data_IF_555910299984
#
_entry.id   IF_555910299984
#
_cell.length_a   1.000
_cell.length_b   1.000
_cell.length_c   1.000
_cell.angle_alpha   90.00
_cell.angle_beta   90.00
_cell.angle_gamma   90.00
#
_symmetry.space_group_name_H-M   'P 1'
#
loop_
_entity.id
_entity.type
_entity.pdbx_description
1 polymer ?
#
# COMPACT_ATOMS: atom_id res chain seq x y z
N UNK A 1 -65.43 -27.69 15.98
CA UNK A 1 -64.11 -27.56 16.20
C UNK A 1 -63.37 -26.95 15.30
N UNK A 2 -63.51 -25.54 14.76
CA UNK A 2 -62.92 -24.92 14.00
C UNK A 2 -61.02 -24.26 14.29
N UNK A 3 -60.62 -24.87 13.37
CA UNK A 3 -59.22 -24.30 13.29
C UNK A 3 -58.84 -23.27 12.32
N UNK A 4 -58.45 -21.95 13.03
CA UNK A 4 -58.28 -20.76 12.65
C UNK A 4 -56.96 -20.38 12.68
N UNK A 5 -56.60 -20.15 11.15
CA UNK A 5 -55.22 -20.25 10.80
C UNK A 5 -54.73 -18.39 11.22
N UNK A 6 -53.81 -17.86 12.02
CA UNK A 6 -53.62 -16.20 11.96
C UNK A 6 -52.61 -16.26 11.32
N UNK A 7 -52.53 -15.71 10.11
CA UNK A 7 -51.06 -14.87 9.63
C UNK A 7 -50.73 -13.68 10.56
N UNK A 8 -49.27 -14.11 11.16
CA UNK A 8 -48.70 -13.10 12.06
C UNK A 8 -47.49 -12.25 10.79
N UNK A 9 -47.78 -11.25 10.40
CA UNK A 9 -46.61 -10.09 9.74
C UNK A 9 -45.80 -9.75 10.77
N UNK A 10 -44.48 -10.23 10.13
CA UNK A 10 -43.61 -9.55 11.00
C UNK A 10 -43.01 -8.19 10.58
N UNK A 11 -43.11 -7.38 11.42
CA UNK A 11 -42.32 -6.13 12.14
C UNK A 11 -41.44 -6.06 11.72
N UNK A 12 -41.21 -5.22 10.39
CA UNK A 12 -39.07 -4.94 10.31
C UNK A 12 -38.76 -3.64 11.06
N UNK A 13 -38.07 -3.89 11.84
CA UNK A 13 -37.61 -2.54 12.69
C UNK A 13 -35.87 -2.00 11.62
N UNK A 14 -36.46 -0.89 11.40
CA UNK A 14 -35.66 0.14 10.33
C UNK A 14 -34.98 1.15 11.39
N UNK A 15 -33.88 0.71 11.87
CA UNK A 15 -32.95 1.80 12.20
C UNK A 15 -32.48 2.66 11.18
N UNK A 16 -32.16 3.77 11.85
CA UNK A 16 -31.82 4.96 10.87
C UNK A 16 -30.19 5.45 10.85
N UNK A 17 -29.31 4.74 9.57
CA UNK A 17 -28.37 4.89 9.40
C UNK A 17 -28.10 6.30 8.72
N UNK A 18 -27.75 7.21 9.23
CA UNK A 18 -27.00 8.56 8.38
C UNK A 18 -25.45 8.42 8.12
N UNK A 19 -25.25 8.15 6.97
CA UNK A 19 -24.10 8.13 6.05
C UNK A 19 -24.44 8.65 4.59
N UNK A 20 -23.52 9.35 4.31
CA UNK A 20 -23.43 9.74 2.23
C UNK A 20 -24.01 8.61 2.11
N UNK A 21 -24.60 8.73 1.25
CA UNK A 21 -24.69 7.86 -0.31
C UNK A 21 -23.28 8.84 -1.20
N UNK A 22 -23.01 8.20 -2.06
CA UNK A 22 -21.74 8.34 -3.02
C UNK A 22 -22.67 7.42 -4.27
N UNK A 23 -23.46 8.13 -4.89
CA UNK A 23 -23.85 7.72 -6.41
C UNK A 23 -23.05 7.28 -7.27
N UNK A 24 -22.66 6.30 -7.42
CA UNK A 24 -22.09 5.80 -8.59
C UNK A 24 -22.53 5.57 -9.79
N UNK A 25 -22.91 6.93 -10.75
CA UNK A 25 -23.20 6.97 -12.29
C UNK A 25 -22.28 6.22 -13.25
N UNK A 26 -22.75 4.80 -13.22
CA UNK A 26 -21.99 3.99 -14.54
C UNK A 26 -22.71 4.77 -15.81
N UNK A 27 -21.44 5.26 -16.10
CA UNK A 27 -22.09 5.82 -17.90
C UNK A 27 -21.31 4.59 -18.82
N UNK A 28 -21.96 3.48 -19.63
CA UNK A 28 -21.57 3.00 -21.13
C UNK A 28 -20.72 3.81 -21.96
N UNK A 29 -19.69 3.79 -21.90
CA UNK A 29 -19.07 4.00 -23.86
C UNK A 29 -18.44 5.54 -23.88
N UNK A 30 -17.31 5.60 -23.49
CA UNK A 30 -15.86 6.13 -24.69
C UNK A 30 -14.77 5.76 -24.32
N UNK A 31 -14.13 5.34 -25.56
CA UNK A 31 -12.91 5.23 -26.11
C UNK A 31 -12.15 6.65 -25.31
N UNK A 32 -11.28 6.47 -24.13
CA UNK A 32 -10.77 7.12 -23.72
C UNK A 32 -9.38 6.77 -24.30
N UNK A 33 -8.62 7.64 -24.96
CA UNK A 33 -7.13 7.78 -25.57
C UNK A 33 -5.92 7.98 -24.54
N UNK A 34 -5.28 7.20 -23.98
CA UNK A 34 -3.99 7.62 -23.06
C UNK A 34 -3.18 8.42 -23.42
N UNK A 35 -3.68 10.13 -23.37
CA UNK A 35 -2.47 11.05 -23.12
C UNK A 35 -1.63 10.98 -22.61
N UNK A 36 -0.44 10.38 -22.56
CA UNK A 36 1.00 10.21 -21.94
C UNK A 36 1.73 11.98 -22.09
N UNK A 37 1.24 12.49 -20.71
CA UNK A 37 1.67 13.43 -20.06
C UNK A 37 3.05 13.68 -19.53
N UNK A 38 4.26 14.17 -20.24
CA UNK A 38 5.27 13.86 -19.76
C UNK A 38 5.82 14.66 -18.50
N UNK A 39 7.11 14.05 -18.04
CA UNK A 39 7.65 14.65 -16.96
C UNK A 39 8.12 15.61 -16.66
N UNK A 40 7.87 16.83 -15.11
CA UNK A 40 8.64 17.69 -15.38
C UNK A 40 9.91 17.64 -15.30
N UNK A 41 10.65 18.63 -15.86
CA UNK A 41 12.35 18.66 -15.93
C UNK A 41 12.72 19.01 -14.93
N UNK A 42 13.66 18.51 -14.28
CA UNK A 42 14.49 19.13 -12.68
C UNK A 42 15.31 20.26 -13.54
N UNK A 43 14.80 21.40 -12.95
CA UNK A 43 15.83 22.34 -13.15
C UNK A 43 17.19 22.54 -12.53
N UNK A 44 18.28 21.40 -12.87
CA UNK A 44 19.43 22.28 -11.67
C UNK A 44 19.54 23.44 -11.95
N UNK A 45 19.85 24.06 -11.13
CA UNK A 45 20.12 25.87 -10.80
C UNK A 45 21.72 25.69 -10.44
N UNK A 46 22.95 26.04 -11.11
CA UNK A 46 23.85 25.89 -11.23
C UNK A 46 24.50 27.38 -10.78
N UNK A 47 24.34 27.80 -9.56
CA UNK A 47 24.62 28.74 -9.02
C UNK A 47 26.39 28.79 -9.60
N UNK A 48 26.88 30.20 -10.02
CA UNK A 48 28.51 29.87 -10.53
C UNK A 48 29.18 30.96 -9.58
N UNK A 49 30.02 30.70 -8.55
CA UNK A 49 30.56 31.60 -7.86
C UNK A 49 31.28 32.55 -8.49
N UNK A 50 31.10 33.96 -8.56
CA UNK A 50 31.80 34.71 -9.30
C UNK A 50 32.26 35.44 -7.66
N UNK A 51 33.26 35.12 -8.04
CA UNK A 51 34.57 36.12 -7.19
C UNK A 51 34.75 37.13 -7.29
N UNK A 52 35.13 38.10 -7.01
CA UNK A 52 34.93 39.34 -7.08
C UNK A 52 35.87 40.28 -5.82
N UNK A 53 37.48 40.11 -5.73
CA UNK A 53 38.39 40.79 -5.30
C UNK A 53 38.14 42.08 -5.48
N UNK A 54 37.91 43.43 -4.06
CA UNK A 54 37.72 44.99 -4.63
C UNK A 54 38.79 45.18 -3.20
N UNK A 55 39.69 45.42 -3.79
CA UNK A 55 40.78 46.31 -2.77
C UNK A 55 40.19 47.85 -2.94
N UNK A 56 40.21 48.37 -1.48
CA UNK A 56 39.80 49.26 -1.09
C UNK A 56 40.11 49.86 0.57
N UNK A 57 40.98 50.75 0.45
CA UNK A 57 41.77 51.50 1.41
C UNK A 57 41.13 52.12 2.90
N UNK A 58 41.83 51.89 3.60
CA UNK A 58 42.06 52.73 5.12
C UNK A 58 41.45 53.97 5.06
N UNK A 59 40.83 53.69 6.10
CA UNK A 59 40.72 54.97 6.99
C UNK A 59 40.28 55.01 8.02
N UNK A 60 41.61 54.74 9.25
CA UNK A 60 41.40 54.45 10.67
C UNK A 60 40.51 55.88 11.17
N UNK A 61 39.28 55.27 12.42
CA UNK A 61 38.66 56.17 13.33
C UNK A 61 38.86 55.02 14.46
N UNK A 62 39.56 55.16 15.51
CA UNK A 62 39.39 54.75 16.68
C UNK A 62 38.30 55.46 17.76
N UNK A 63 37.37 53.95 17.19
CA UNK A 63 36.53 54.13 18.49
C UNK A 63 37.04 53.27 19.73
N UNK A 64 37.08 54.10 20.91
CA UNK A 64 37.52 52.97 22.11
C UNK A 64 36.04 53.12 22.75
N UNK A 65 35.30 52.15 22.26
CA UNK A 65 33.99 51.25 22.57
C UNK A 65 34.35 50.26 23.47
N UNK A 66 34.32 50.31 24.57
CA UNK A 66 34.70 49.06 25.79
C UNK A 66 33.78 48.17 24.98
N UNK A 67 33.75 47.30 24.93
CA UNK A 67 33.09 45.76 24.47
C UNK A 67 31.95 45.64 25.57
N UNK A 68 30.75 45.94 25.62
CA UNK A 68 29.53 45.75 26.68
C UNK A 68 29.32 44.14 26.43
N UNK A 69 29.84 43.81 27.74
CA UNK A 69 29.75 42.34 28.04
C UNK A 69 28.01 41.85 27.95
N UNK A 70 28.30 40.98 26.85
CA UNK A 70 26.63 40.32 26.96
C UNK A 70 26.24 40.21 28.00
N UNK A 71 25.09 39.76 28.35
CA UNK A 71 24.30 39.77 29.58
C UNK A 71 24.30 38.58 30.00
N UNK A 72 25.24 37.91 30.52
CA UNK A 72 25.67 36.82 30.77
C UNK A 72 23.95 36.56 31.29
N UNK A 73 23.09 35.80 30.80
CA UNK A 73 21.81 35.15 31.46
C UNK A 73 22.61 33.97 32.13
N UNK A 74 22.27 33.96 33.79
CA UNK A 74 22.73 33.56 34.58
C UNK A 74 21.64 31.54 33.89
N UNK A 75 22.26 31.03 33.37
CA UNK A 75 21.95 29.75 33.54
C UNK A 75 20.80 29.08 34.69
N UNK A 76 20.26 29.32 35.35
CA UNK A 76 19.19 29.39 36.60
C UNK A 76 19.15 27.30 35.98
N UNK A 77 19.47 26.90 37.32
CA UNK A 77 19.77 25.17 37.55
C UNK A 77 18.07 25.09 37.85
N UNK A 78 17.28 24.68 36.94
CA UNK A 78 16.14 24.32 37.27
C UNK A 78 16.65 23.05 37.86
N UNK A 79 15.58 22.43 38.16
CA UNK A 79 15.67 20.86 38.70
C UNK A 79 14.49 19.96 37.82
N UNK A 80 14.45 20.18 36.21
CA UNK A 80 13.73 19.41 35.48
C UNK A 80 14.24 17.75 35.09
N UNK A 81 13.63 17.40 35.08
CA UNK A 81 13.90 15.79 34.67
C UNK A 81 14.46 15.61 33.30
N UNK A 82 14.87 15.01 33.27
CA UNK A 82 15.87 14.40 31.93
C UNK A 82 15.27 12.90 31.55
N UNK A 83 14.86 12.35 30.09
CA UNK A 83 14.12 11.44 30.08
C UNK A 83 15.16 10.75 28.76
N UNK A 84 15.26 9.40 29.18
CA UNK A 84 15.85 8.77 27.24
C UNK A 84 14.36 8.04 26.40
N UNK A 85 14.27 8.26 25.40
CA UNK A 85 13.06 8.04 24.69
C UNK A 85 13.99 6.91 23.10
N UNK A 86 13.11 5.38 23.27
CA UNK A 86 13.57 4.99 22.20
C UNK A 86 13.16 5.00 20.71
N UNK A 87 12.99 6.43 20.36
CA UNK A 87 12.22 6.98 19.15
C UNK A 87 13.42 7.88 18.69
N UNK A 88 12.93 7.98 17.38
CA UNK A 88 13.10 9.23 16.46
C UNK A 88 12.99 10.74 17.01
N UNK A 89 13.97 11.48 17.33
CA UNK A 89 13.62 12.98 17.69
C UNK A 89 12.09 13.50 16.50
N UNK A 90 12.27 13.06 15.10
CA UNK A 90 11.14 14.02 14.70
C UNK A 90 9.77 13.04 14.98
N UNK A 91 9.50 11.91 15.33
CA UNK A 91 8.00 11.46 16.52
C UNK A 91 7.77 12.25 17.53
N UNK A 92 9.10 12.27 18.59
CA UNK A 92 8.65 12.78 19.36
C UNK A 92 8.78 14.35 19.75
N UNK A 93 9.35 15.09 18.76
CA UNK A 93 8.29 16.44 18.32
C UNK A 93 7.44 16.66 18.22
N UNK A 94 6.66 15.99 17.40
CA UNK A 94 5.88 16.01 16.80
C UNK A 94 4.84 15.78 18.09
N UNK A 95 4.69 14.49 19.04
CA UNK A 95 4.27 14.35 19.99
C UNK A 95 4.34 15.47 20.84
N UNK A 96 5.50 15.60 21.77
CA UNK A 96 5.97 16.76 22.27
C UNK A 96 4.92 18.43 21.87
N UNK A 97 5.16 18.72 20.74
CA UNK A 97 4.37 20.00 20.60
C UNK A 97 2.93 19.82 20.57
N UNK A 98 2.33 18.68 20.33
CA UNK A 98 1.06 18.26 20.33
C UNK A 98 0.59 18.48 21.64
N UNK A 99 1.60 18.00 22.88
CA UNK A 99 1.28 17.98 24.30
C UNK A 99 1.75 19.45 24.90
N UNK A 100 2.56 20.10 24.02
CA UNK A 100 2.39 21.31 24.60
C UNK A 100 1.51 22.44 24.01
N UNK A 101 0.61 21.75 23.15
CA UNK A 101 -0.53 22.69 22.49
C UNK A 101 -1.89 22.46 23.31
N UNK A 102 -1.76 21.23 23.32
CA UNK A 102 -3.08 20.56 24.13
C UNK A 102 -3.99 21.58 25.48
N UNK A 103 -3.45 22.58 26.00
CA UNK A 103 -4.12 23.18 26.71
C UNK A 103 -3.83 22.57 28.10
N UNK A 104 -3.75 21.25 28.34
CA UNK A 104 -3.26 21.03 30.11
C UNK A 104 -2.36 20.79 30.50
N UNK A 105 -2.11 21.30 32.18
CA UNK A 105 -0.87 21.15 32.42
C UNK A 105 -1.18 19.87 33.84
N UNK A 106 -0.70 18.72 33.28
CA UNK A 106 -0.90 17.29 33.71
C UNK A 106 0.17 17.66 35.68
N UNK A 107 -0.22 16.25 36.27
CA UNK A 107 0.62 16.49 37.65
C UNK A 107 0.32 17.74 39.05
N UNK A 108 -0.46 18.35 38.31
CA UNK A 108 -1.01 19.69 39.43
C UNK A 108 -2.24 19.67 39.82
N UNK A 109 -2.26 19.91 41.10
CA UNK A 109 -4.23 19.76 41.63
C UNK A 109 -4.03 21.09 42.54
N UNK A 110 -5.04 21.75 42.41
CA UNK A 110 -5.38 22.60 43.59
C UNK A 110 -6.52 22.08 44.89
N UNK A 111 -7.29 20.87 44.39
CA UNK A 111 -7.78 20.42 45.33
C UNK A 111 -7.25 19.02 45.48
N UNK A 112 -7.56 18.03 46.05
CA UNK A 112 -7.10 16.62 45.90
C UNK A 112 -7.52 15.71 45.09
N UNK A 113 -8.68 15.99 44.15
CA UNK A 113 -8.83 15.38 42.98
C UNK A 113 -9.15 15.92 41.60
N UNK A 114 -8.19 16.76 41.54
CA UNK A 114 -7.66 17.49 40.03
C UNK A 114 -6.62 17.18 40.03
N UNK A 115 -6.06 16.97 38.97
CA UNK A 115 -4.15 15.51 38.79
C UNK A 115 -4.15 16.45 37.14
N UNK A 116 -5.12 17.71 36.89
CA UNK A 116 -4.85 18.04 35.81
C UNK A 116 -5.39 19.93 36.18
N UNK A 117 -4.74 20.82 35.67
CA UNK A 117 -5.25 22.09 35.37
C UNK A 117 -5.52 22.36 33.59
N UNK A 118 -6.52 22.55 33.13
CA UNK A 118 -7.18 23.48 32.00
C UNK A 118 -7.20 25.14 31.64
N UNK A 119 -6.70 25.50 30.49
CA UNK A 119 -6.33 27.01 30.23
C UNK A 119 -5.14 27.24 29.71
N UNK A 120 -3.95 26.55 29.54
CA UNK A 120 -2.82 26.56 29.51
C UNK A 120 -2.36 26.71 27.75
N UNK A 121 -1.24 27.60 27.37
CA UNK A 121 -1.54 28.32 25.94
C UNK A 121 0.34 27.73 25.48
N UNK A 122 0.24 27.38 24.35
CA UNK A 122 1.88 26.93 23.58
C UNK A 122 2.64 28.84 23.88
N UNK A 123 3.52 28.55 23.77
CA UNK A 123 4.44 29.85 23.95
C UNK A 123 5.87 29.30 23.17
N UNK A 124 6.38 30.36 22.70
CA UNK A 124 7.87 30.16 22.27
C UNK A 124 8.70 30.84 23.28
N UNK A 125 8.48 31.28 24.65
CA UNK A 125 9.11 31.68 25.76
C UNK A 125 8.18 32.06 26.89
N UNK A 126 8.79 32.12 27.85
CA UNK A 126 8.12 32.68 29.04
C UNK A 126 8.88 33.76 29.89
N UNK A 127 8.15 34.15 30.85
CA UNK A 127 9.13 35.46 31.99
C UNK A 127 9.82 35.02 32.61
N UNK A 128 9.91 33.27 33.01
CA UNK A 128 10.66 32.48 34.08
C UNK A 128 12.09 31.94 32.72
N UNK A 129 11.59 31.47 31.80
CA UNK A 129 12.33 30.83 30.90
C UNK A 129 12.28 31.43 29.50
N UNK A 130 13.51 32.56 29.03
CA UNK A 130 13.89 33.19 27.94
C UNK A 130 13.35 32.17 26.57
N UNK A 131 13.58 33.08 25.26
CA UNK A 131 13.96 32.54 24.16
C UNK A 131 15.00 31.26 24.62
N UNK A 132 14.80 29.85 24.12
CA UNK A 132 15.67 28.83 23.69
C UNK A 132 16.62 28.84 23.02
N UNK A 133 17.80 29.12 23.71
CA UNK A 133 19.18 29.19 22.68
C UNK A 133 19.96 27.86 22.85
N UNK A 134 19.89 27.19 23.64
CA UNK A 134 20.67 25.91 23.76
C UNK A 134 20.53 24.70 22.44
N UNK A 135 21.10 23.84 22.56
CA UNK A 135 20.74 22.34 21.33
C UNK A 135 19.55 21.80 21.31
N UNK A 136 18.96 21.41 20.35
CA UNK A 136 17.73 20.94 20.41
C UNK A 136 16.54 21.85 20.22
N UNK A 137 15.68 21.27 20.50
CA UNK A 137 14.11 22.01 19.82
C UNK A 137 13.66 22.03 21.52
N UNK A 138 13.10 23.66 21.66
CA UNK A 138 12.46 23.74 23.07
C UNK A 138 10.61 23.99 22.69
N UNK A 139 10.12 23.47 23.50
CA UNK A 139 8.59 23.78 23.55
C UNK A 139 7.60 24.61 24.84
N UNK A 140 7.30 25.32 24.90
CA UNK A 140 6.46 25.93 25.94
C UNK A 140 5.21 25.88 26.03
N UNK A 141 5.06 25.40 27.39
CA UNK A 141 3.48 25.52 27.98
C UNK A 141 3.02 26.33 28.81
N UNK A 142 2.52 27.78 29.16
CA UNK A 142 2.15 28.68 29.73
C UNK A 142 0.55 28.81 30.25
N UNK A 143 0.50 28.39 31.80
CA UNK A 143 -1.00 28.40 32.33
C UNK A 143 -1.13 30.33 33.26
N UNK A 144 -1.80 30.66 33.12
CA UNK A 144 -1.85 32.03 33.65
C UNK A 144 -2.81 32.33 34.53
N UNK A 145 -2.88 32.72 35.93
CA UNK A 145 -3.35 32.72 36.67
C UNK A 145 -4.06 31.57 37.15
N UNK A 146 -3.05 30.88 37.44
CA UNK A 146 -3.27 29.43 38.13
C UNK A 146 -3.39 29.80 40.17
N UNK A 147 -4.39 29.15 41.00
CA UNK A 147 -4.31 29.42 41.75
C UNK A 147 -3.18 28.25 42.76
N UNK A 148 -1.94 28.87 43.52
CA UNK A 148 -1.28 27.95 44.30
C UNK A 148 -1.36 26.31 43.86
N UNK A 149 -0.65 25.74 43.10
CA UNK A 149 -0.65 24.36 43.34
C UNK A 149 0.14 24.04 43.86
N UNK A 150 -0.15 22.71 44.75
CA UNK A 150 0.69 21.74 46.04
C UNK A 150 2.22 21.27 45.07
N UNK A 151 1.92 20.97 44.44
CA UNK A 151 3.38 20.40 43.55
C UNK A 151 4.09 22.09 43.58
N UNK A 152 4.03 23.00 43.81
CA UNK A 152 5.06 23.38 43.74
C UNK A 152 5.96 23.97 45.37
N UNK A 153 6.67 24.46 45.41
CA UNK A 153 7.37 24.48 46.46
C UNK A 153 6.96 26.29 47.19
N UNK A 154 6.78 26.26 48.32
CA UNK A 154 6.31 27.35 48.83
C UNK A 154 5.32 28.63 48.13
N UNK A 155 4.62 27.73 47.14
CA UNK A 155 3.49 29.04 46.51
C UNK A 155 2.23 28.66 47.59
N UNK A 156 2.27 29.95 47.44
CA UNK A 156 0.97 30.37 48.32
C UNK A 156 0.17 30.99 48.03
N UNK A 157 -0.10 31.73 46.57
CA UNK A 157 -0.73 32.69 46.09
C UNK A 157 -1.15 32.30 44.31
N UNK A 158 -2.06 33.27 44.24
CA UNK A 158 -2.36 32.88 41.81
C UNK A 158 -0.83 33.82 41.69
N UNK A 159 -0.41 32.70 40.17
CA UNK A 159 0.31 32.68 39.34
C UNK A 159 0.56 32.35 38.32
N UNK A 160 1.72 32.01 37.30
CA UNK A 160 1.65 31.83 36.01
C UNK A 160 2.52 30.25 36.37
N UNK A 161 1.79 29.12 35.82
CA UNK A 161 2.88 27.90 35.96
C UNK A 161 3.36 28.01 34.39
N UNK A 162 4.84 27.35 34.30
CA UNK A 162 5.27 27.37 32.82
C UNK A 162 5.84 25.54 32.80
N UNK A 163 6.15 25.20 31.61
CA UNK A 163 6.15 24.12 31.52
C UNK A 163 6.94 24.40 30.42
N UNK A 164 8.46 23.85 30.53
CA UNK A 164 9.14 23.75 29.06
C UNK A 164 9.94 22.49 29.00
N UNK A 165 9.66 21.87 27.98
CA UNK A 165 10.11 20.82 26.82
C UNK A 165 11.14 20.68 26.16
N UNK A 166 12.64 20.43 26.53
CA UNK A 166 13.50 20.48 25.39
C UNK A 166 13.57 19.25 24.71
N UNK A 167 13.72 18.73 23.49
CA UNK A 167 13.62 17.85 22.51
C UNK A 167 15.16 17.56 21.77
N UNK A 168 16.22 16.94 22.49
CA UNK A 168 17.84 16.85 21.89
C UNK A 168 17.81 15.06 21.39
N UNK A 169 18.14 15.14 20.31
CA UNK A 169 18.67 14.38 19.80
C UNK A 169 19.82 13.62 19.90
N UNK A 170 19.81 11.79 20.14
CA UNK A 170 20.92 11.14 20.91
C UNK A 170 21.35 10.11 20.09
N UNK A 171 21.17 10.28 18.48
CA UNK A 171 21.84 9.49 17.37
C UNK A 171 20.07 9.47 16.82
N UNK A 172 20.09 8.23 15.44
CA UNK A 172 19.20 8.03 14.92
C UNK A 172 17.91 7.13 15.07
N UNK A 173 17.67 6.37 16.69
CA UNK A 173 16.82 6.10 17.10
C UNK A 173 16.63 6.49 18.79
N UNK A 174 17.35 7.17 19.12
CA UNK A 174 17.55 7.56 20.79
C UNK A 174 17.48 9.25 20.72
N UNK A 175 16.17 10.04 21.57
CA UNK A 175 15.74 10.94 21.87
C UNK A 175 16.03 11.50 23.35
N UNK A 176 16.76 12.36 23.80
CA UNK A 176 17.05 13.10 24.74
C UNK A 176 15.61 14.46 25.42
N UNK A 177 14.77 13.85 26.61
CA UNK A 177 13.96 14.70 26.53
C UNK A 177 13.95 15.03 28.11
N UNK A 178 13.99 16.49 28.28
CA UNK A 178 13.82 17.35 29.34
C UNK A 178 13.23 18.08 29.63
N UNK A 179 11.88 18.40 30.61
CA UNK A 179 11.15 18.67 31.09
C UNK A 179 11.40 19.35 32.35
N UNK A 180 11.26 20.98 32.44
CA UNK A 180 11.06 21.64 33.50
C UNK A 180 9.81 22.38 33.67
N UNK A 181 9.25 22.42 35.15
CA UNK A 181 8.25 23.04 35.34
C UNK A 181 8.72 24.25 36.73
N UNK A 182 7.95 25.34 36.37
CA UNK A 182 8.22 26.53 37.52
C UNK A 182 6.84 27.01 37.73
N UNK A 183 6.40 27.54 38.97
CA UNK A 183 5.37 28.49 38.98
C UNK A 183 5.96 29.78 39.42
N UNK A 184 5.23 30.89 38.92
CA UNK A 184 5.93 32.12 39.55
C UNK A 184 4.61 33.03 39.43
N UNK A 185 4.49 33.18 41.36
CA UNK A 185 3.50 33.94 41.68
C UNK A 185 3.16 35.65 41.14
N UNK A 186 2.44 35.72 40.88
CA UNK A 186 2.05 37.57 40.37
C UNK A 186 2.48 38.54 40.84
N UNK A 187 2.61 38.05 42.68
CA UNK A 187 3.05 39.14 43.55
C UNK A 187 4.56 39.19 43.49
N UNK A 188 5.32 38.84 44.34
CA UNK A 188 6.63 38.05 44.59
C UNK A 188 7.54 37.76 42.99
N UNK A 189 7.32 37.65 41.90
CA UNK A 189 8.30 36.89 41.25
C UNK A 189 9.24 35.76 41.46
N UNK A 190 9.30 35.20 42.46
CA UNK A 190 10.15 33.92 43.03
C UNK A 190 9.53 33.12 42.18
N UNK A 191 10.51 31.90 41.51
CA UNK A 191 10.35 31.05 40.57
C UNK A 191 10.16 29.96 41.66
N UNK A 192 9.06 29.66 41.88
CA UNK A 192 8.94 28.00 42.57
C UNK A 192 9.29 26.96 42.07
N UNK A 193 9.49 25.95 42.22
CA UNK A 193 10.14 24.90 41.59
C UNK A 193 9.05 23.60 41.62
N UNK A 194 9.07 22.99 40.79
CA UNK A 194 8.33 21.48 40.84
C UNK A 194 8.63 20.91 41.61
N UNK A 195 7.91 19.80 42.40
CA UNK A 195 8.57 18.70 43.43
C UNK A 195 8.97 17.25 41.69
N UNK A 196 8.78 17.60 40.69
CA UNK A 196 9.01 16.88 39.35
C UNK A 196 7.73 16.00 39.34
N UNK A 197 6.43 16.01 40.01
CA UNK A 197 5.37 15.58 39.42
C UNK A 197 4.87 15.44 38.59
N UNK A 198 4.62 17.24 38.47
CA UNK A 198 4.50 17.60 36.71
C UNK A 198 5.37 17.24 35.76
N UNK A 199 6.82 17.04 35.68
CA UNK A 199 7.51 16.56 34.73
C UNK A 199 6.95 14.93 34.33
N UNK A 200 7.26 14.17 35.17
CA UNK A 200 6.94 12.86 35.35
C UNK A 200 5.35 12.73 34.52
N UNK A 201 4.73 14.21 34.91
CA UNK A 201 2.97 13.10 34.50
C UNK A 201 3.08 13.60 33.26
N UNK A 202 3.67 15.05 32.75
CA UNK A 202 3.73 15.49 31.24
C UNK A 202 4.48 14.22 30.44
N UNK A 203 5.30 13.68 30.94
CA UNK A 203 6.47 12.36 30.28
C UNK A 203 5.65 11.34 29.99
N UNK A 204 4.98 11.22 31.60
CA UNK A 204 3.74 9.72 30.67
C UNK A 204 3.12 9.99 29.67
N UNK A 205 1.92 11.19 30.30
CA UNK A 205 1.55 11.84 28.53
C UNK A 205 2.24 11.36 27.05
N UNK A 206 3.42 12.01 27.03
CA UNK A 206 3.92 11.94 25.83
C UNK A 206 4.41 10.27 25.52
N UNK A 207 4.70 9.70 26.89
CA UNK A 207 5.07 8.46 26.19
C UNK A 207 3.96 7.11 25.67
N UNK A 208 2.76 7.76 26.58
CA UNK A 208 1.32 6.90 25.90
C UNK A 208 1.24 7.64 24.59
N UNK A 209 1.17 8.66 24.08
CA UNK A 209 1.30 8.76 22.86
C UNK A 209 2.22 8.44 22.07
N UNK A 210 3.31 8.24 22.52
CA UNK A 210 3.67 7.64 21.25
C UNK A 210 3.93 6.08 21.39
N UNK A 211 3.57 5.56 22.49
CA UNK A 211 3.18 4.16 22.25
C UNK A 211 1.89 3.97 21.12
N UNK A 212 0.97 4.87 21.04
CA UNK A 212 0.01 4.31 20.62
C UNK A 212 0.65 4.99 18.46
N UNK A 213 1.32 5.23 18.79
CA UNK A 213 1.82 5.72 17.28
C UNK A 213 2.46 4.70 17.14
N UNK A 214 3.46 4.37 17.56
CA UNK A 214 4.48 2.86 17.20
C UNK A 214 3.45 1.83 17.18
N UNK A 215 2.00 1.53 18.00
CA UNK A 215 1.11 0.71 17.52
C UNK A 215 0.25 0.72 16.27
N UNK A 216 -0.11 1.86 15.89
CA UNK A 216 -0.68 2.20 14.84
C UNK A 216 0.15 2.07 13.70
N UNK A 217 1.41 2.49 13.52
CA UNK A 217 2.82 1.79 12.69
C UNK A 217 2.46 0.82 12.14
N UNK A 218 2.99 0.01 13.35
CA UNK A 218 3.16 -1.88 13.36
C UNK A 218 1.99 -2.29 12.62
N UNK A 219 0.79 -1.78 12.62
CA UNK A 219 -0.50 -2.12 12.55
C UNK A 219 -0.96 -2.12 11.18
N UNK A 220 -0.08 -1.01 10.88
CA UNK A 220 -0.60 -0.29 9.13
C UNK A 220 0.41 -1.53 8.37
N UNK A 221 1.76 -1.34 8.81
CA UNK A 221 2.69 -2.37 8.19
C UNK A 221 2.41 -3.63 8.02
N UNK A 222 1.71 -4.22 9.07
CA UNK A 222 0.98 -5.45 9.09
C UNK A 222 -0.06 -5.52 8.02
N UNK A 223 -0.76 -4.38 8.02
CA UNK A 223 -1.92 -4.53 6.93
C UNK A 223 -1.59 -4.65 5.71
N UNK A 224 -0.60 -3.60 5.38
CA UNK A 224 0.42 -3.49 4.05
C UNK A 224 1.04 -4.99 3.75
N UNK A 225 1.65 -5.31 4.70
CA UNK A 225 2.17 -6.70 4.11
C UNK A 225 1.45 -7.70 3.94
N UNK A 226 0.16 -7.70 4.48
CA UNK A 226 -1.15 -9.10 4.18
C UNK A 226 -1.63 -8.91 2.85
N UNK A 227 -1.80 -7.59 2.26
CA UNK A 227 -2.01 -6.90 1.21
C UNK A 227 -1.29 -7.03 -0.14
N UNK A 228 -0.45 -7.55 0.30
CA UNK A 228 0.98 -7.37 -0.75
C UNK A 228 1.14 -8.80 -0.75
N UNK A 229 0.91 -9.95 0.10
CA UNK A 229 0.56 -11.00 -0.29
C UNK A 229 -0.41 -11.43 -0.51
N UNK A 230 -1.79 -11.29 -0.83
CA UNK A 230 -2.80 -11.61 -1.11
C UNK A 230 -2.77 -10.97 -2.51
N UNK A 231 -2.09 -9.92 -2.60
CA UNK A 231 -1.92 -9.43 -4.32
C UNK A 231 -0.81 -10.79 -4.80
N UNK A 232 0.06 -11.05 -4.52
CA UNK A 232 1.12 -11.64 -5.14
C UNK A 232 0.37 -13.04 -5.57
N UNK A 233 -0.58 -13.75 -4.53
CA UNK A 233 -1.13 -15.11 -4.77
C UNK A 233 -2.39 -14.20 -5.86
N UNK A 234 -2.85 -13.81 -6.19
CA UNK A 234 -3.87 -13.17 -6.79
C UNK A 234 -2.85 -13.37 -8.24
N UNK A 235 -2.01 -12.81 -8.25
CA UNK A 235 -0.81 -12.80 -9.66
C UNK A 235 -0.42 -13.74 -9.73
N UNK A 236 -0.03 -14.74 -9.23
CA UNK A 236 0.76 -16.14 -9.67
C UNK A 236 -0.72 -16.87 -10.08
N UNK A 237 -2.31 -16.95 -9.41
CA UNK A 237 -3.26 -17.76 -9.86
C UNK A 237 -3.85 -17.34 -11.21
N UNK A 238 -3.37 -16.09 -11.83
CA UNK A 238 -3.45 -14.91 -12.99
C UNK A 238 -2.61 -15.55 -14.02
N UNK A 239 -1.43 -15.52 -13.79
CA UNK A 239 -0.47 -16.56 -14.24
C UNK A 239 -0.78 -18.27 -14.66
N UNK A 240 -0.68 -18.75 -13.98
CA UNK A 240 -1.32 -20.21 -13.75
C UNK A 240 -2.55 -20.50 -15.10
N UNK A 241 -3.80 -19.81 -14.92
CA UNK A 241 -4.42 -19.68 -15.65
C UNK A 241 -4.12 -19.29 -17.22
N UNK A 242 -3.27 -18.47 -16.93
CA UNK A 242 -2.67 -18.25 -18.57
C UNK A 242 -1.91 -19.01 -19.01
N UNK A 243 -1.05 -19.63 -18.11
CA UNK A 243 -0.93 -21.14 -18.61
C UNK A 243 -1.13 -22.39 -18.73
N UNK A 244 -2.83 -22.13 -18.20
CA UNK A 244 -3.61 -23.16 -18.91
C UNK A 244 -4.13 -23.30 -20.11
N UNK A 245 -4.64 -21.59 -20.69
CA UNK A 245 -4.96 -21.30 -21.21
C UNK A 245 -4.26 -21.67 -22.89
N UNK A 246 -3.06 -21.45 -22.65
CA UNK A 246 -1.93 -21.06 -23.64
C UNK A 246 -1.65 -22.97 -23.67
N UNK A 247 -1.76 -23.51 -22.68
CA UNK A 247 -1.82 -25.28 -23.23
C UNK A 247 -3.11 -26.20 -23.63
N UNK A 248 -4.08 -25.51 -23.60
CA UNK A 248 -5.29 -25.32 -23.71
C UNK A 248 -5.51 -24.89 -25.87
N UNK A 249 -5.27 -23.92 -26.24
CA UNK A 249 -5.30 -23.43 -27.16
C UNK A 249 -3.77 -24.16 -28.21
N UNK A 250 -2.55 -24.69 -27.78
CA UNK A 250 -1.89 -25.48 -27.97
C UNK A 250 -2.13 -26.48 -28.86
N UNK A 251 -2.87 -27.42 -27.38
CA UNK A 251 -3.35 -28.64 -27.87
C UNK A 251 -4.82 -29.16 -28.87
N UNK A 252 -5.59 -27.75 -29.02
CA UNK A 252 -6.16 -27.59 -30.00
C UNK A 252 -6.17 -27.74 -31.20
N UNK A 253 -4.73 -26.91 -31.33
CA UNK A 253 -4.16 -26.61 -32.60
C UNK A 253 -3.70 -27.39 -33.14
N UNK A 254 -3.08 -28.43 -32.56
CA UNK A 254 -2.27 -30.32 -32.83
C UNK A 254 -3.27 -30.78 -32.82
N UNK A 255 -4.52 -30.79 -32.34
CA UNK A 255 -5.66 -31.78 -32.97
C UNK A 255 -6.58 -31.77 -33.95
N UNK A 256 -6.12 -30.06 -35.13
CA UNK A 256 -6.66 -29.77 -35.83
C UNK A 256 -5.49 -29.76 -36.73
N UNK A 257 -4.27 -29.53 -36.89
CA UNK A 257 -3.34 -30.30 -37.81
C UNK A 257 -3.29 -31.84 -37.98
N UNK A 258 -3.64 -32.51 -37.09
CA UNK A 258 -3.43 -33.58 -37.31
C UNK A 258 -5.31 -34.30 -37.88
N UNK A 259 -5.95 -33.65 -37.91
CA UNK A 259 -7.55 -33.65 -38.40
C UNK A 259 -7.34 -33.76 -39.68
N UNK A 260 -6.28 -32.06 -40.43
CA UNK A 260 -6.08 -32.05 -41.85
C UNK A 260 -5.31 -33.03 -42.39
N UNK A 261 -4.17 -33.67 -41.82
CA UNK A 261 -3.22 -34.75 -41.78
C UNK A 261 -4.23 -35.82 -42.57
N UNK A 262 -4.61 -36.45 -41.52
CA UNK A 262 -5.79 -37.24 -41.53
C UNK A 262 -7.01 -36.86 -42.83
N UNK A 263 -7.54 -35.97 -43.11
CA UNK A 263 -8.10 -36.13 -44.42
C UNK A 263 -7.30 -36.16 -45.46
N UNK A 264 -5.92 -35.85 -45.59
CA UNK A 264 -5.27 -35.25 -46.89
C UNK A 264 -4.67 -37.31 -47.43
N UNK A 265 -4.55 -37.72 -46.18
CA UNK A 265 -4.37 -39.00 -45.90
C UNK A 265 -5.20 -39.70 -46.74
N UNK A 266 -6.22 -39.86 -45.90
CA UNK A 266 -8.03 -40.30 -46.62
C UNK A 266 -8.06 -39.89 -47.82
N UNK A 267 -8.04 -39.15 -48.62
CA UNK A 267 -7.70 -38.50 -50.11
C UNK A 267 -6.66 -39.27 -50.46
N UNK A 268 -5.50 -39.71 -50.52
CA UNK A 268 -4.99 -39.90 -51.29
C UNK A 268 -4.77 -41.40 -51.44
N UNK A 269 -5.39 -42.25 -49.71
CA UNK A 269 -5.67 -44.09 -49.70
C UNK A 269 -6.76 -44.22 -50.13
N UNK A 270 -7.69 -43.80 -49.78
CA UNK A 270 -9.09 -44.04 -50.32
C UNK A 270 -10.04 -43.70 -51.79
N UNK A 271 -10.37 -44.37 -51.95
CA UNK A 271 -11.01 -44.38 -53.48
C UNK A 271 -12.39 -44.78 -53.77
N UNK A 272 -13.32 -44.29 -54.24
CA UNK A 272 -14.95 -44.98 -54.41
C UNK A 272 -15.11 -45.24 -55.87
N UNK A 273 -16.09 -46.28 -55.46
CA UNK A 273 -16.67 -47.36 -56.54
C UNK A 273 -17.25 -46.58 -57.24
N UNK A 274 -16.82 -45.79 -58.83
CA UNK A 274 -18.19 -45.45 -59.65
C UNK A 274 -19.34 -45.95 -60.00
N UNK A 275 -19.69 -47.68 -60.26
CA UNK A 275 -20.33 -48.18 -60.93
C UNK A 275 -20.96 -48.87 -59.56
N UNK A 276 -22.34 -49.20 -59.68
CA UNK A 276 -23.15 -50.67 -58.96
C UNK A 276 -22.54 -52.21 -59.63
N UNK A 277 -21.98 -53.30 -58.86
CA UNK A 277 -21.77 -54.57 -59.34
C UNK A 277 -20.53 -54.06 -59.63
N UNK A 278 -19.16 -53.61 -59.61
CA UNK A 278 -18.19 -53.46 -59.39
C UNK A 278 -17.59 -54.73 -59.01
N UNK A 279 -16.82 -55.85 -59.97
CA UNK A 279 -16.18 -57.17 -59.08
C UNK A 279 -14.55 -56.36 -58.65
N UNK A 280 -14.99 -56.94 -57.17
CA UNK A 280 -13.76 -57.21 -56.71
C UNK A 280 -12.52 -58.34 -57.72
N UNK A 281 -11.29 -58.52 -57.72
CA UNK A 281 -10.97 -59.58 -58.19
C UNK A 281 -9.92 -59.85 -57.57
N UNK A 282 -9.53 -61.46 -57.42
CA UNK A 282 -8.46 -62.08 -56.60
C UNK A 282 -6.67 -61.78 -57.40
N UNK A 283 -7.08 -61.45 -58.68
CA UNK A 283 -5.91 -60.75 -59.25
C UNK A 283 -5.86 -59.69 -59.99
N UNK A 284 -4.78 -58.66 -60.68
CA UNK A 284 -4.85 -58.26 -61.16
C UNK A 284 -4.73 -57.77 -62.70
N UNK A 285 -5.76 -58.96 -63.35
CA UNK A 285 -6.11 -59.41 -64.67
C UNK A 285 -7.68 -59.83 -64.56
N UNK A 286 -8.53 -59.64 -66.09
CA UNK A 286 -9.95 -59.41 -66.32
C UNK A 286 -10.40 -60.95 -66.12
N UNK A 287 -9.46 -62.04 -66.19
CA UNK A 287 -9.92 -63.27 -66.12
C UNK A 287 -9.84 -63.96 -64.71
N UNK A 288 -9.54 -62.85 -63.65
CA UNK A 288 -9.19 -63.59 -62.23
C UNK A 288 -10.80 -63.81 -61.84
N UNK A 289 -10.68 -64.63 -60.75
CA UNK A 289 -12.05 -65.27 -60.07
C UNK A 289 -12.41 -63.99 -59.14
N UNK A 290 -13.70 -63.66 -59.05
CA UNK A 290 -14.52 -62.58 -58.53
C UNK A 290 -14.79 -63.17 -57.15
N UNK A 291 -14.09 -61.97 -56.50
CA UNK A 291 -14.11 -62.05 -54.62
C UNK A 291 -15.44 -61.41 -54.17
N UNK A 292 -15.75 -60.75 -54.70
CA UNK A 292 -17.09 -60.01 -54.38
C UNK A 292 -17.75 -58.63 -55.09
N UNK A 293 -18.62 -58.44 -55.26
CA UNK A 293 -19.20 -57.11 -56.03
C UNK A 293 -19.72 -56.29 -54.93
N UNK A 294 -19.23 -55.23 -55.62
CA UNK A 294 -18.93 -53.88 -55.07
C UNK A 294 -20.39 -53.03 -55.73
N UNK A 295 -20.48 -52.20 -53.77
CA UNK A 295 -21.66 -50.74 -55.18
C UNK A 295 -21.38 -49.67 -54.88
N UNK A 296 -21.88 -49.23 -55.82
CA UNK A 296 -21.52 -47.57 -56.18
C UNK A 296 -21.18 -46.64 -54.99
N UNK A 297 -20.26 -45.97 -55.03
CA UNK A 297 -19.93 -45.30 -53.76
C UNK A 297 -19.42 -46.20 -52.75
N UNK A 298 -18.87 -47.17 -53.00
CA UNK A 298 -18.50 -47.84 -51.64
C UNK A 298 -16.90 -47.91 -51.54
N UNK A 299 -16.81 -47.26 -50.94
CA UNK A 299 -15.20 -46.49 -49.91
C UNK A 299 -14.50 -47.86 -50.02
N UNK A 300 -13.06 -47.68 -50.75
CA UNK A 300 -12.17 -48.83 -50.68
C UNK A 300 -10.61 -48.15 -49.99
N UNK A 301 -9.86 -48.93 -49.32
CA UNK A 301 -8.39 -47.99 -49.62
C UNK A 301 -7.77 -48.91 -50.08
N UNK A 302 -6.39 -47.55 -51.13
CA UNK A 302 -5.94 -48.71 -51.72
C UNK A 302 -4.52 -48.78 -51.25
N UNK A 303 -3.93 -50.33 -51.45
CA UNK A 303 -3.03 -50.91 -50.84
C UNK A 303 -1.79 -50.83 -51.30
N UNK A 304 -1.98 -50.94 -53.11
CA UNK A 304 -1.07 -51.52 -54.01
C UNK A 304 -1.49 -50.56 -55.32
N UNK A 305 -0.91 -50.38 -56.12
CA UNK A 305 -1.13 -49.38 -56.92
C UNK A 305 0.03 -50.05 -58.12
N UNK A 306 -0.73 -49.69 -59.50
CA UNK A 306 -0.51 -51.00 -60.81
C UNK A 306 -0.64 -49.93 -61.85
N UNK A 307 -0.16 -49.93 -62.98
CA UNK A 307 -0.05 -49.23 -64.32
C UNK A 307 -2.07 -48.81 -64.21
N UNK A 308 -2.62 -50.31 -64.15
CA UNK A 308 -4.07 -50.13 -64.73
C UNK A 308 -4.86 -50.39 -63.28
N UNK A 309 -4.56 -51.13 -62.35
CA UNK A 309 -5.51 -51.74 -61.46
C UNK A 309 -4.63 -51.03 -59.66
N UNK A 310 -5.66 -51.13 -59.09
CA UNK A 310 -5.38 -50.77 -57.69
C UNK A 310 -5.98 -52.05 -56.63
N UNK A 311 -4.66 -52.45 -55.82
CA UNK A 311 -4.93 -53.58 -54.86
C UNK A 311 -5.53 -53.15 -53.60
N UNK A 312 -6.80 -52.93 -53.36
CA UNK A 312 -7.95 -52.58 -52.41
C UNK A 312 -7.82 -53.57 -51.63
N UNK A 313 -8.62 -52.86 -50.66
CA UNK A 313 -9.24 -53.81 -48.82
C UNK A 313 -10.47 -53.08 -48.85
N UNK A 314 -11.37 -53.60 -48.99
CA UNK A 314 -12.70 -52.93 -48.03
C UNK A 314 -13.02 -53.02 -47.10
N UNK A 315 -14.09 -52.23 -46.56
CA UNK A 315 -14.24 -52.55 -45.91
C UNK A 315 -15.06 -53.34 -44.74
N UNK A 316 -15.11 -54.29 -45.40
CA UNK A 316 -15.51 -55.77 -44.55
C UNK A 316 -14.15 -56.58 -44.71
N UNK A 317 -13.05 -55.91 -44.92
CA UNK A 317 -11.48 -56.21 -44.76
C UNK A 317 -11.15 -57.42 -45.95
N UNK A 318 -12.09 -57.27 -46.91
CA UNK A 318 -11.62 -58.26 -48.55
C UNK A 318 -10.67 -57.43 -48.87
N UNK A 319 -9.72 -58.56 -49.69
CA UNK A 319 -8.76 -57.71 -50.08
C UNK A 319 -9.08 -57.98 -51.98
N UNK A 320 -8.59 -57.62 -52.53
CA UNK A 320 -8.91 -57.47 -53.84
C UNK A 320 -8.38 -56.42 -55.32
N UNK A 321 -8.66 -56.56 -56.24
CA UNK A 321 -8.41 -55.80 -57.52
C UNK A 321 -9.46 -55.24 -57.96
N UNK A 322 -9.17 -53.70 -57.82
CA UNK A 322 -10.04 -53.34 -59.00
C UNK A 322 -9.54 -52.64 -60.37
N UNK A 323 -9.94 -52.51 -61.25
CA UNK A 323 -9.15 -51.29 -62.40
C UNK A 323 -9.38 -50.16 -61.63
N UNK A 324 -8.56 -49.53 -62.69
CA UNK A 324 -8.43 -48.08 -62.11
C UNK A 324 -9.38 -47.04 -62.66
N UNK A 325 -10.35 -47.32 -63.85
CA UNK A 325 -11.28 -46.73 -64.46
C UNK A 325 -12.66 -47.37 -64.06
N UNK A 326 -12.56 -47.93 -62.64
CA UNK A 326 -13.66 -48.34 -62.25
C UNK A 326 -13.79 -47.46 -60.90
N UNK A 327 -12.83 -46.96 -60.08
CA UNK A 327 -12.77 -46.01 -59.31
C UNK A 327 -12.53 -44.38 -59.31
N UNK A 328 -12.96 -43.90 -58.04
CA UNK A 328 -12.29 -42.47 -58.47
C UNK A 328 -11.88 -41.96 -57.11
N UNK A 329 -11.62 -41.11 -57.22
CA UNK A 329 -10.40 -40.22 -55.81
C UNK A 329 -11.87 -39.47 -55.23
N UNK A 330 -11.53 -39.84 -53.84
CA UNK A 330 -12.78 -38.99 -53.16
C UNK A 330 -12.77 -37.32 -53.60
N UNK A 331 -13.95 -36.91 -53.19
CA UNK A 331 -13.96 -35.49 -53.71
C UNK A 331 -13.24 -34.58 -52.54
#
# INVERSE_FOLDING_TARGET
>A
MSFRRDSGTGSIWSLPIKGSAIAYFFSEGESARVISRGNPMVLRLRLACSLSLLLGALIGAKVSGTPAKPPQVKAQASAGLGFELDAKEADVLEIVKAVAGDSIVRGTYVYENNKTLSGALPADSSAYFGPWTGPGHAFYKVLKGAVAPRNFKDSGDVGTITVRYVVLAQGESHTHLRIDAVFVEDGHRKPDISDGTVESSEFKEIQDRLRQVQIADKETAALLKKRQEEDDKAAALLRQRQEETTKLASAESSLKNLDARFQELRHKLVVKVKTEGTELKSAPFNSAVRVQSLWADSEVVVLIVTPSWYGVETTDKHRGWLRKDQVEALP
#
